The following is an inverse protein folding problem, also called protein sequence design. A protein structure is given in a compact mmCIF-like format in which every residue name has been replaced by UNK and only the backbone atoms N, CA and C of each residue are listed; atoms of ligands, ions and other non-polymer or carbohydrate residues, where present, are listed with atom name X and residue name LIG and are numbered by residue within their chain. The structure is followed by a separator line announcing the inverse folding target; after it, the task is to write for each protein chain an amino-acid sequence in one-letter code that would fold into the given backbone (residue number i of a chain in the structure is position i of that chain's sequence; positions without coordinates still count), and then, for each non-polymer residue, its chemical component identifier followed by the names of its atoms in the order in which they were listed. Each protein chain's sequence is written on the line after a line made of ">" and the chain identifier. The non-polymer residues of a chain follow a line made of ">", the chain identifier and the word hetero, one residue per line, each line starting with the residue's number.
data_IF_626487439403
#
_entry.id   IF_626487439403
#
_cell.length_a   1.000
_cell.length_b   1.000
_cell.length_c   1.000
_cell.angle_alpha   90.00
_cell.angle_beta   90.00
_cell.angle_gamma   90.00
#
_symmetry.space_group_name_H-M   'P 1'
#
loop_
_entity.id
_entity.type
_entity.pdbx_description
1 polymer ?
#
# COMPACT_ATOMS: atom_id res chain seq x y z
N UNK A 1 7.34 20.39 21.11
CA UNK A 1 7.00 19.07 20.01
C UNK A 1 5.75 19.61 19.69
N UNK A 2 5.43 19.12 18.54
CA UNK A 2 3.97 19.26 18.28
C UNK A 2 3.42 17.20 17.88
N UNK A 3 2.94 17.38 19.11
CA UNK A 3 1.75 16.30 19.41
C UNK A 3 0.83 16.05 17.93
N UNK A 4 0.87 15.01 17.38
CA UNK A 4 -0.26 14.73 16.36
C UNK A 4 -0.33 13.21 16.99
N UNK A 5 -1.89 12.63 16.55
CA UNK A 5 -2.42 11.31 16.47
C UNK A 5 -2.20 10.47 15.03
N UNK A 6 -2.47 9.30 15.33
CA UNK A 6 -2.66 7.72 14.18
C UNK A 6 -3.32 7.44 14.12
N UNK A 7 -4.08 6.65 13.38
CA UNK A 7 -4.56 5.52 13.49
C UNK A 7 -4.29 4.63 12.66
N UNK A 8 -3.27 3.63 13.43
CA UNK A 8 -1.99 2.71 13.04
C UNK A 8 -3.01 1.61 12.50
N UNK A 9 -1.89 0.53 12.01
CA UNK A 9 -2.17 -0.67 11.59
C UNK A 9 -1.03 -1.87 12.16
N UNK A 10 -1.25 -2.76 13.02
CA UNK A 10 -0.02 -3.98 12.73
C UNK A 10 -0.95 -5.39 12.05
N UNK A 11 0.10 -5.52 11.24
CA UNK A 11 -0.47 -7.56 10.46
C UNK A 11 0.29 -8.54 10.81
N UNK A 12 -0.20 -9.35 11.60
CA UNK A 12 0.83 -10.28 12.42
C UNK A 12 0.92 -11.73 11.12
N UNK A 13 1.99 -11.43 10.32
CA UNK A 13 2.24 -12.61 9.25
C UNK A 13 2.26 -14.06 9.16
N UNK A 14 2.60 -14.24 10.78
CA UNK A 14 2.43 -15.39 11.69
C UNK A 14 0.77 -16.46 11.81
N UNK A 15 0.34 -15.56 11.56
CA UNK A 15 -1.54 -15.57 11.53
C UNK A 15 -2.05 -15.55 10.24
N UNK A 16 -0.95 -15.15 9.12
CA UNK A 16 -1.71 -14.83 7.63
C UNK A 16 -2.01 -16.26 7.27
N UNK A 17 -3.42 -16.28 6.72
CA UNK A 17 -3.43 -17.68 5.76
C UNK A 17 -3.89 -17.20 4.09
N UNK A 18 -3.56 -16.49 4.07
CA UNK A 18 -3.62 -16.10 2.48
C UNK A 18 -4.90 -16.58 1.58
N UNK A 19 -6.31 -16.29 2.89
CA UNK A 19 -7.50 -16.13 2.34
C UNK A 19 -8.06 -15.04 1.21
N UNK A 20 -7.76 -14.25 1.06
CA UNK A 20 -7.80 -12.80 0.34
C UNK A 20 -8.75 -12.21 0.59
N UNK A 21 -9.88 -12.93 1.94
CA UNK A 21 -11.00 -11.71 2.55
C UNK A 21 -11.73 -10.66 2.53
N UNK A 22 -10.28 -9.95 3.18
CA UNK A 22 -9.66 -8.73 3.30
C UNK A 22 -10.06 -7.85 2.04
N UNK A 23 -9.78 -8.36 0.93
CA UNK A 23 -9.41 -7.86 -0.02
C UNK A 23 -10.43 -7.61 -0.91
N UNK A 24 -11.40 -8.99 -1.10
CA UNK A 24 -12.68 -8.93 -1.81
C UNK A 24 -13.87 -8.18 -0.90
N UNK A 25 -13.72 -8.22 0.39
CA UNK A 25 -14.72 -7.21 1.28
C UNK A 25 -14.19 -5.64 0.88
N UNK A 26 -12.79 -5.33 0.98
CA UNK A 26 -12.54 -3.95 0.60
C UNK A 26 -12.73 -3.44 -1.16
N UNK A 27 -12.66 -4.60 -2.28
CA UNK A 27 -12.99 -4.54 -3.43
C UNK A 27 -14.57 -4.09 -3.28
N UNK A 28 -15.65 -5.29 -2.36
CA UNK A 28 -17.17 -4.76 -2.51
C UNK A 28 -17.16 -3.28 -2.11
N UNK A 29 -16.28 -2.73 -0.89
CA UNK A 29 -16.99 -1.61 -0.45
C UNK A 29 -17.02 -0.38 -1.08
N UNK A 30 -15.56 -0.63 -1.89
CA UNK A 30 -14.94 0.95 -2.37
C UNK A 30 -14.72 0.61 -4.02
N UNK A 31 -13.82 -0.42 -4.72
CA UNK A 31 -13.68 -0.26 -6.02
C UNK A 31 -14.63 -1.45 -7.34
N UNK A 32 -15.64 -1.51 -6.79
CA UNK A 32 -16.55 -2.50 -7.50
C UNK A 32 -17.08 -1.32 -9.01
N UNK A 33 -16.53 0.08 -8.96
CA UNK A 33 -17.30 0.82 -9.99
C UNK A 33 -16.41 0.47 -10.99
N UNK A 34 -17.23 1.01 -12.29
CA UNK A 34 -16.24 0.97 -13.54
C UNK A 34 -15.04 2.37 -13.53
N UNK A 35 -13.80 1.92 -13.75
CA UNK A 35 -12.85 2.59 -13.94
C UNK A 35 -11.71 2.13 -12.81
N UNK A 36 -12.16 1.15 -11.55
CA UNK A 36 -11.61 0.96 -10.96
C UNK A 36 -11.55 -0.30 -10.71
N UNK A 37 -12.01 -1.01 -11.77
CA UNK A 37 -12.03 -3.19 -11.95
C UNK A 37 -10.76 -3.32 -11.75
N UNK A 38 -9.72 -3.08 -12.03
CA UNK A 38 -8.39 -3.19 -11.56
C UNK A 38 -7.52 -2.94 -10.60
N UNK A 39 -8.32 -2.56 -9.46
CA UNK A 39 -8.31 -1.27 -8.59
C UNK A 39 -8.35 -2.31 -7.52
N UNK A 40 -7.14 -2.55 -6.61
CA UNK A 40 -7.40 -3.44 -4.87
C UNK A 40 -6.68 -2.89 -4.33
N UNK A 41 -6.94 -1.65 -3.24
CA UNK A 41 -6.92 -1.26 -2.48
C UNK A 41 -6.19 -1.63 -1.26
N UNK A 42 -6.69 -3.23 -1.12
CA UNK A 42 -6.32 -4.01 -0.26
C UNK A 42 -6.02 -5.12 -0.95
N UNK A 43 -4.57 -5.82 -0.98
CA UNK A 43 -4.39 -7.02 -1.73
C UNK A 43 -3.63 -7.97 -0.81
N UNK A 44 -2.98 -8.82 -1.30
CA UNK A 44 -2.19 -9.91 -0.68
C UNK A 44 -1.51 -10.52 -1.55
N UNK A 45 -0.24 -11.02 -1.11
CA UNK A 45 0.89 -11.24 -2.04
C UNK A 45 1.23 -12.57 -1.51
N UNK A 46 1.52 -13.54 -2.43
CA UNK A 46 2.74 -15.23 -1.99
C UNK A 46 3.84 -14.50 -1.89
N UNK A 47 4.61 -14.65 -1.36
CA UNK A 47 6.24 -14.58 -1.24
C UNK A 47 7.48 -16.08 -1.03
N UNK A 48 7.69 -16.08 -1.79
CA UNK A 48 8.34 -15.05 -3.06
C UNK A 48 7.80 -14.65 -4.25
N UNK A 49 7.91 -13.52 -4.66
CA UNK A 49 6.08 -13.02 -5.94
C UNK A 49 6.17 -12.02 -6.33
N UNK A 50 6.33 -11.73 -7.56
CA UNK A 50 6.52 -10.23 -8.35
C UNK A 50 5.48 -9.22 -7.77
N UNK A 51 4.30 -9.86 -6.94
CA UNK A 51 3.17 -8.70 -5.92
C UNK A 51 2.57 -7.63 -7.10
N UNK A 52 1.65 -6.97 -6.80
CA UNK A 52 1.05 -5.97 -7.00
C UNK A 52 0.86 -4.54 -7.31
N UNK A 53 1.22 -3.70 -8.04
CA UNK A 53 1.79 -4.26 -9.53
C UNK A 53 3.26 -4.84 -9.54
N UNK A 54 3.20 -5.38 -10.60
CA UNK A 54 4.37 -6.49 -11.17
C UNK A 54 5.72 -5.74 -10.84
N UNK A 55 6.62 -6.33 -9.57
CA UNK A 55 7.94 -6.07 -8.94
C UNK A 55 7.61 -4.17 -8.57
N UNK A 56 6.49 -3.92 -8.11
CA UNK A 56 6.69 -2.74 -7.08
C UNK A 56 7.71 -2.17 -6.23
N UNK A 57 8.16 -3.08 -5.83
CA UNK A 57 9.33 -2.82 -4.94
C UNK A 57 10.49 -2.26 -5.44
N UNK A 58 10.73 -2.66 -6.82
CA UNK A 58 12.28 -2.46 -7.62
C UNK A 58 11.97 -0.96 -7.38
N UNK A 59 12.37 0.10 -6.84
CA UNK A 59 12.52 1.45 -7.02
C UNK A 59 13.51 2.07 -8.23
N UNK A 60 14.91 1.03 -8.20
CA UNK A 60 14.98 1.98 -9.61
C UNK A 60 14.53 1.78 -10.72
N UNK A 61 13.49 0.75 -10.74
CA UNK A 61 12.43 0.96 -12.36
C UNK A 61 11.64 2.12 -11.82
N UNK A 62 10.46 1.69 -10.93
CA UNK A 62 9.44 2.73 -10.48
C UNK A 62 9.90 4.34 -9.87
N UNK A 63 10.90 4.29 -8.88
CA UNK A 63 11.46 6.01 -8.89
C UNK A 63 10.23 6.32 -7.45
N UNK A 64 9.62 5.15 -6.56
CA UNK A 64 8.62 5.73 -5.83
C UNK A 64 9.53 5.92 -4.53
N UNK A 65 9.26 6.92 -3.34
CA UNK A 65 9.87 6.76 -2.25
C UNK A 65 10.60 8.15 -2.70
N UNK A 66 11.26 8.22 -0.99
CA UNK A 66 12.37 9.43 -1.05
C UNK A 66 13.84 9.11 -1.16
N UNK A 67 14.98 10.22 -1.57
CA UNK A 67 16.23 9.55 -1.28
C UNK A 67 16.55 11.05 -0.65
N UNK A 68 18.29 11.10 0.27
CA UNK A 68 18.90 11.89 0.03
C UNK A 68 19.72 12.71 -1.14
N UNK A 69 19.77 13.77 -1.57
CA UNK A 69 20.63 14.18 -1.96
C UNK A 69 22.24 14.33 -1.31
N UNK A 70 23.21 14.94 -2.17
CA UNK A 70 24.47 14.85 -1.60
C UNK A 70 24.48 16.16 -0.31
N UNK A 71 23.39 16.39 -0.10
CA UNK A 71 23.79 17.70 0.97
C UNK A 71 22.79 17.27 2.37
N UNK A 72 22.56 15.89 1.98
CA UNK A 72 21.72 15.35 3.14
C UNK A 72 20.13 15.84 3.34
N UNK A 73 19.79 16.27 2.22
CA UNK A 73 18.21 16.65 2.09
C UNK A 73 17.30 15.82 1.24
N UNK A 74 16.36 15.04 2.34
CA UNK A 74 15.06 14.50 1.46
C UNK A 74 14.60 15.40 0.16
N UNK A 75 14.60 14.30 -1.30
CA UNK A 75 14.39 14.73 -2.55
C UNK A 75 13.08 13.50 -2.95
N UNK A 76 12.25 13.58 -4.01
CA UNK A 76 11.53 12.65 -4.10
C UNK A 76 12.48 11.84 -5.19
N UNK A 77 12.61 10.62 -5.37
CA UNK A 77 12.86 9.55 -5.89
C UNK A 77 12.70 9.76 -7.85
N UNK A 78 11.62 10.31 -8.35
CA UNK A 78 11.14 10.42 -9.14
C UNK A 78 11.59 11.57 -10.02
N UNK A 79 12.13 12.79 -8.58
CA UNK A 79 12.86 14.49 -9.22
C UNK A 79 12.15 14.74 -8.54
N UNK A 80 12.41 16.11 -8.34
CA UNK A 80 11.78 17.63 -7.74
C UNK A 80 10.97 18.36 -8.87
N UNK A 81 10.41 19.30 -8.02
CA UNK A 81 9.21 20.25 -8.73
C UNK A 81 9.84 20.21 -10.52
N UNK A 82 10.96 20.62 -10.67
CA UNK A 82 11.28 21.10 -11.96
C UNK A 82 11.28 19.57 -13.07
N UNK A 83 11.86 18.70 -12.11
CA UNK A 83 11.63 17.46 -13.51
C UNK A 83 10.64 16.68 -13.79
N UNK A 84 9.54 17.06 -12.67
CA UNK A 84 8.15 16.87 -12.82
C UNK A 84 7.18 17.84 -13.62
N UNK A 85 7.82 19.06 -13.80
CA UNK A 85 6.93 20.17 -14.72
C UNK A 85 7.34 19.92 -15.88
N UNK A 86 8.66 19.18 -16.47
CA UNK A 86 9.03 18.91 -17.63
C UNK A 86 8.56 17.55 -17.80
N UNK A 87 8.25 16.57 -17.20
CA UNK A 87 7.46 15.40 -17.47
C UNK A 87 6.11 15.23 -17.37
N UNK A 88 5.60 16.65 -17.21
CA UNK A 88 4.36 16.77 -16.82
C UNK A 88 3.09 16.18 -18.39
N UNK A 89 3.77 15.99 -19.90
CA UNK A 89 3.16 15.64 -20.58
C UNK A 89 2.76 13.98 -20.84
N UNK A 90 3.92 13.20 -20.28
CA UNK A 90 4.19 12.04 -20.02
C UNK A 90 4.97 11.79 -18.84
N UNK A 91 4.61 10.91 -17.94
CA UNK A 91 5.86 10.01 -16.92
C UNK A 91 5.85 8.86 -17.09
N UNK A 92 7.33 8.87 -17.72
CA UNK A 92 7.74 7.54 -18.45
C UNK A 92 8.07 6.53 -17.36
N UNK A 93 8.23 6.42 -16.04
CA UNK A 93 7.97 5.71 -14.74
C UNK A 93 6.58 4.96 -14.67
N UNK A 94 5.55 5.59 -15.19
CA UNK A 94 4.48 5.25 -14.46
C UNK A 94 3.97 3.68 -14.76
N UNK A 95 3.41 3.07 -14.25
CA UNK A 95 3.08 1.90 -14.35
C UNK A 95 1.49 1.66 -15.23
N UNK A 96 1.61 0.87 -16.50
CA UNK A 96 0.55 0.76 -17.26
C UNK A 96 -0.15 -0.79 -16.73
N UNK A 97 -1.07 -0.65 -17.24
CA UNK A 97 -2.44 -1.51 -17.08
C UNK A 97 -2.08 -3.44 -17.10
N UNK A 98 -0.63 -3.11 -18.05
CA UNK A 98 -0.31 -4.67 -18.28
C UNK A 98 0.51 -5.16 -16.84
N UNK A 99 1.47 -3.72 -16.43
CA UNK A 99 1.86 -4.26 -14.64
C UNK A 99 0.95 -4.78 -13.76
N UNK A 100 -0.26 -4.49 -13.98
CA UNK A 100 -1.36 -4.88 -12.87
C UNK A 100 -2.08 -5.73 -13.40
N UNK A 101 -3.09 -5.90 -14.34
CA UNK A 101 -4.02 -6.91 -15.12
C UNK A 101 -4.58 -6.29 -15.59
N UNK A 102 -5.11 -6.56 -17.32
CA UNK A 102 -6.24 -6.17 -17.84
C UNK A 102 -6.96 -6.89 -17.13
N UNK A 103 -8.53 -6.10 -16.48
CA UNK A 103 -9.23 -6.44 -15.80
C UNK A 103 -10.55 -7.41 -16.94
N UNK A 104 -11.17 -8.54 -16.69
CA UNK A 104 -11.95 -8.81 -17.72
C UNK A 104 -13.28 -9.16 -16.96
N UNK A 105 -14.31 -9.63 -17.62
CA UNK A 105 -15.66 -10.96 -16.88
C UNK A 105 -15.51 -11.96 -18.27
N UNK A 106 -16.77 -12.46 -18.24
CA UNK A 106 -17.60 -13.73 -19.01
C UNK A 106 -18.14 -12.97 -19.86
N UNK A 107 -18.60 -13.61 -21.26
CA UNK A 107 -20.37 -13.82 -21.97
C UNK A 107 -21.00 -15.00 -21.06
N UNK A 108 -21.52 -14.26 -19.71
CA UNK A 108 -22.23 -15.79 -19.20
C UNK A 108 -23.64 -15.78 -19.93
N UNK A 109 -24.50 -14.82 -20.18
CA UNK A 109 -25.08 -14.60 -21.53
C UNK A 109 -25.00 -16.29 -22.61
N UNK A 110 -24.31 -16.20 -23.03
CA UNK A 110 -23.92 -17.34 -24.27
C UNK A 110 -24.06 -18.29 -23.58
N UNK A 111 -24.13 -18.84 -22.37
CA UNK A 111 -24.49 -20.09 -21.33
C UNK A 111 -26.11 -20.51 -21.61
N UNK A 112 -27.21 -19.26 -21.54
CA UNK A 112 -28.30 -19.81 -21.57
C UNK A 112 -29.11 -18.78 -23.11
N UNK A 113 -28.05 -18.45 -23.55
CA UNK A 113 -29.41 -17.77 -25.06
C UNK A 113 -28.59 -18.19 -26.47
N UNK A 114 -27.13 -19.49 -26.04
CA UNK A 114 -26.65 -20.23 -27.19
C UNK A 114 -27.89 -20.81 -28.10
N UNK A 115 -27.90 -20.81 -29.40
CA UNK A 115 -28.68 -21.44 -30.53
C UNK A 115 -28.58 -23.28 -29.79
N UNK A 116 -29.25 -24.12 -30.42
CA UNK A 116 -29.02 -25.49 -30.27
C UNK A 116 -28.26 -25.85 -31.44
N UNK A 117 -26.76 -26.27 -31.28
CA UNK A 117 -25.71 -26.66 -31.58
C UNK A 117 -24.53 -28.33 -31.35
N UNK A 118 -23.63 -28.62 -32.06
CA UNK A 118 -23.35 -29.77 -32.05
C UNK A 118 -22.41 -29.57 -30.74
N UNK A 119 -21.71 -28.51 -30.53
CA UNK A 119 -20.90 -27.66 -29.49
C UNK A 119 -21.40 -27.54 -27.99
N UNK A 120 -20.73 -27.46 -27.03
CA UNK A 120 -21.14 -26.99 -25.90
C UNK A 120 -21.07 -25.99 -25.57
N UNK A 121 -22.24 -24.65 -25.13
CA UNK A 121 -21.64 -23.12 -24.90
C UNK A 121 -20.79 -22.94 -24.08
N UNK A 122 -19.84 -21.97 -24.13
CA UNK A 122 -18.73 -21.51 -23.30
C UNK A 122 -18.79 -19.93 -22.82
N UNK A 123 -18.40 -19.57 -21.59
CA UNK A 123 -18.67 -18.16 -21.38
C UNK A 123 -17.22 -17.97 -21.60
N UNK A 124 -16.83 -16.92 -22.56
CA UNK A 124 -15.80 -16.56 -22.98
C UNK A 124 -15.37 -15.48 -22.06
N UNK A 125 -14.19 -14.76 -21.93
CA UNK A 125 -13.50 -13.83 -21.32
C UNK A 125 -13.47 -12.99 -22.25
N UNK A 126 -14.06 -11.35 -21.58
CA UNK A 126 -14.22 -10.39 -22.14
C UNK A 126 -13.21 -9.43 -22.03
N UNK A 127 -12.67 -8.61 -22.14
CA UNK A 127 -11.85 -7.51 -21.77
C UNK A 127 -12.79 -6.49 -21.38
N UNK A 128 -12.82 -5.91 -19.71
CA UNK A 128 -13.57 -4.56 -19.50
C UNK A 128 -12.87 -3.37 -20.22
N UNK A 129 -12.12 -3.44 -20.83
CA UNK A 129 -11.34 -2.11 -21.40
C UNK A 129 -11.96 -2.13 -22.63
N UNK A 130 -11.98 -3.09 -23.31
CA UNK A 130 -12.02 -3.12 -25.43
C UNK A 130 -13.40 -3.52 -25.49
N UNK A 131 -14.34 -4.64 -24.43
CA UNK A 131 -15.03 -5.14 -24.24
C UNK A 131 -14.89 -6.35 -25.25
N UNK A 132 -13.29 -6.16 -26.24
CA UNK A 132 -13.54 -7.71 -27.03
C UNK A 132 -13.32 -9.23 -26.36
N UNK A 133 -13.21 -10.10 -27.23
CA UNK A 133 -13.01 -11.37 -26.18
C UNK A 133 -11.24 -11.26 -26.26
N UNK A 134 -10.91 -12.14 -25.33
CA UNK A 134 -9.40 -11.71 -24.46
C UNK A 134 -9.13 -12.75 -24.29
N UNK A 135 -7.87 -13.17 -23.85
CA UNK A 135 -6.80 -14.29 -23.76
C UNK A 135 -6.49 -13.68 -22.10
N UNK A 136 -6.57 -14.32 -21.18
CA UNK A 136 -6.33 -14.17 -19.75
C UNK A 136 -4.90 -14.43 -19.62
N UNK A 137 -3.92 -13.36 -19.14
CA UNK A 137 -2.36 -14.27 -19.25
C UNK A 137 -2.17 -13.98 -17.59
N UNK A 138 -2.51 -12.82 -16.97
CA UNK A 138 -2.28 -12.28 -16.04
C UNK A 138 -3.38 -11.69 -14.81
N UNK A 139 -3.10 -11.71 -13.71
CA UNK A 139 -4.06 -11.03 -12.96
C UNK A 139 -3.36 -10.77 -11.38
N UNK A 140 -4.50 -9.87 -10.73
CA UNK A 140 -3.73 -9.39 -9.44
C UNK A 140 -3.36 -10.50 -8.58
N UNK A 141 -3.43 -11.64 -8.51
CA UNK A 141 -3.06 -12.81 -7.46
C UNK A 141 -2.60 -14.16 -8.79
N UNK A 142 -1.75 -13.96 -9.60
CA UNK A 142 -1.30 -14.82 -10.83
C UNK A 142 0.12 -15.92 -9.66
N UNK A 143 0.19 -15.23 -8.82
CA UNK A 143 1.52 -15.97 -8.57
C UNK A 143 1.22 -16.44 -7.16
N UNK A 144 0.01 -16.84 -6.59
CA UNK A 144 -1.50 -17.19 -5.40
C UNK A 144 -0.28 -18.56 -5.55
N UNK A 145 0.12 -19.21 -4.29
CA UNK A 145 0.64 -20.36 -3.57
C UNK A 145 1.51 -21.15 -4.44
N UNK A 146 2.73 -19.98 -4.96
CA UNK A 146 3.69 -20.04 -5.69
C UNK A 146 3.57 -20.81 -7.10
N UNK A 147 1.96 -20.55 -7.30
CA UNK A 147 1.93 -20.49 -8.82
C UNK A 147 3.10 -19.79 -9.98
N UNK A 148 3.76 -20.64 -10.71
CA UNK A 148 4.36 -19.96 -11.76
C UNK A 148 6.33 -19.84 -10.92
N UNK A 149 6.49 -20.14 -10.19
CA UNK A 149 7.46 -19.49 -9.37
C UNK A 149 9.05 -20.01 -9.63
N UNK A 150 8.99 -21.47 -10.06
CA UNK A 150 9.91 -21.88 -11.14
C UNK A 150 10.35 -20.91 -12.21
N UNK A 151 9.14 -20.15 -12.74
CA UNK A 151 9.46 -19.67 -14.19
C UNK A 151 9.83 -17.84 -13.37
N UNK A 152 9.00 -17.31 -12.25
CA UNK A 152 9.00 -16.01 -11.96
C UNK A 152 9.62 -15.85 -10.76
N UNK A 153 9.84 -16.65 -10.06
CA UNK A 153 10.49 -16.44 -8.50
C UNK A 153 11.53 -15.30 -8.51
N UNK A 154 12.64 -16.22 -9.15
CA UNK A 154 13.98 -14.98 -9.67
C UNK A 154 13.64 -14.20 -9.96
N UNK A 155 12.59 -12.96 -10.31
CA UNK A 155 12.01 -11.90 -10.68
C UNK A 155 11.22 -11.22 -9.47
N UNK A 156 11.29 -11.51 -8.11
CA UNK A 156 10.83 -11.10 -6.63
C UNK A 156 12.12 -10.11 -6.66
N UNK A 157 11.85 -8.61 -6.20
CA UNK A 157 12.90 -7.68 -5.91
C UNK A 157 13.72 -8.18 -4.70
N UNK A 158 13.01 -8.69 -3.96
CA UNK A 158 13.90 -9.73 -2.57
C UNK A 158 14.70 -10.52 -2.98
N UNK A 159 14.16 -11.81 -3.77
CA UNK A 159 15.40 -12.60 -4.17
C UNK A 159 16.02 -12.23 -4.88
N UNK A 160 16.05 -11.60 -6.05
CA UNK A 160 17.05 -10.67 -6.71
C UNK A 160 18.39 -9.94 -5.69
N UNK A 161 17.78 -9.43 -4.72
CA UNK A 161 18.86 -8.97 -3.87
C UNK A 161 19.72 -9.36 -2.90
N UNK A 162 18.77 -10.34 -2.36
CA UNK A 162 19.35 -11.21 -1.72
C UNK A 162 20.29 -12.05 -2.25
N UNK A 163 20.05 -12.77 -3.52
CA UNK A 163 21.22 -13.41 -4.39
C UNK A 163 22.53 -13.00 -4.93
N UNK A 164 22.31 -11.82 -5.63
CA UNK A 164 23.21 -11.08 -5.37
C UNK A 164 24.10 -10.20 -4.42
N UNK A 165 24.04 -10.54 -2.75
CA UNK A 165 24.31 -10.52 -1.82
C UNK A 165 25.21 -12.01 -1.22
N UNK A 166 24.12 -13.07 -1.57
CA UNK A 166 24.61 -14.39 -1.00
C UNK A 166 23.94 -15.29 -2.38
N UNK A 167 24.85 -15.64 -3.24
CA UNK A 167 24.83 -16.57 -4.17
C UNK A 167 23.53 -17.73 -3.96
N UNK A 168 23.64 -18.16 -1.91
CA UNK A 168 23.40 -19.86 -2.04
C UNK A 168 21.95 -19.72 -1.31
N UNK A 169 21.94 -18.48 -1.09
CA UNK A 169 20.57 -18.40 0.20
C UNK A 169 19.57 -19.28 0.01
N UNK A 170 18.68 -18.80 -1.60
CA UNK A 170 17.44 -19.08 -1.71
C UNK A 170 17.58 -20.07 -3.45
N UNK A 171 17.41 -21.31 -2.86
CA UNK A 171 17.20 -21.82 -3.89
C UNK A 171 15.43 -22.79 -4.93
N UNK A 172 15.12 -22.56 -5.73
CA UNK A 172 13.68 -22.81 -5.58
C UNK A 172 13.73 -24.51 -6.31
N UNK A 173 14.44 -25.47 -4.80
CA UNK A 173 14.62 -26.93 -4.60
C UNK A 173 13.41 -27.03 -3.71
N UNK A 174 12.76 -28.46 -4.05
CA UNK A 174 11.67 -28.79 -3.56
C UNK A 174 11.51 -29.17 -2.18
N UNK A 175 12.77 -29.34 -1.61
CA UNK A 175 12.84 -29.62 -0.52
C UNK A 175 13.15 -28.66 0.59
N UNK A 176 13.27 -27.14 0.02
CA UNK A 176 14.00 -25.68 0.39
C UNK A 176 12.62 -25.12 0.31
N UNK A 177 11.30 -25.25 -0.27
CA UNK A 177 10.60 -24.47 -0.93
C UNK A 177 9.56 -23.83 0.42
N UNK A 178 9.40 -22.18 0.60
CA UNK A 178 8.77 -21.62 1.21
C UNK A 178 7.71 -20.84 0.59
N UNK A 179 6.85 -20.62 1.86
CA UNK A 179 6.06 -19.31 1.63
C UNK A 179 5.50 -18.79 2.39
N UNK A 180 5.08 -17.38 2.30
CA UNK A 180 4.60 -16.48 3.09
C UNK A 180 3.40 -15.54 2.68
N UNK A 181 2.75 -15.22 3.30
CA UNK A 181 1.29 -14.39 2.90
C UNK A 181 1.62 -12.99 3.21
N UNK A 182 1.48 -11.51 2.54
CA UNK A 182 1.73 -10.06 2.52
C UNK A 182 0.75 -9.62 2.26
N UNK A 183 -0.04 -9.35 2.67
CA UNK A 183 -1.14 -8.45 2.67
C UNK A 183 -0.90 -6.79 3.38
N UNK A 184 -1.09 -6.38 2.32
CA UNK A 184 -1.20 -4.71 2.25
C UNK A 184 -1.81 -3.79 1.70
N UNK A 185 -1.96 -2.67 2.40
CA UNK A 185 -2.97 -1.65 1.97
C UNK A 185 -1.86 -0.25 2.14
N UNK A 186 -2.86 0.94 2.06
CA UNK A 186 -1.97 2.13 2.27
C UNK A 186 -1.00 2.51 3.51
N UNK A 187 -0.15 2.58 3.47
CA UNK A 187 0.78 2.74 5.00
C UNK A 187 0.34 3.92 5.41
N UNK A 188 -0.70 5.00 4.99
CA UNK A 188 -0.43 6.27 5.45
C UNK A 188 0.27 7.13 6.23
N UNK A 189 1.49 7.34 5.37
CA UNK A 189 2.39 7.58 6.15
C UNK A 189 2.72 8.92 6.70
N UNK A 190 3.81 8.65 7.69
CA UNK A 190 3.67 9.85 8.31
C UNK A 190 4.89 11.29 7.11
N UNK A 191 5.53 10.92 6.46
CA UNK A 191 6.46 11.69 5.31
C UNK A 191 5.69 11.13 3.72
N UNK A 192 4.35 11.13 3.86
CA UNK A 192 3.71 10.61 2.27
C UNK A 192 4.66 10.69 0.69
N UNK A 193 5.36 10.34 0.34
CA UNK A 193 5.87 11.13 -1.00
C UNK A 193 5.21 11.12 -2.40
N UNK A 194 4.01 10.68 -2.15
CA UNK A 194 2.75 10.79 -2.83
C UNK A 194 2.39 11.80 -2.25
N UNK A 195 1.95 12.90 -1.39
CA UNK A 195 1.56 14.14 -0.95
C UNK A 195 2.31 15.14 -1.59
N UNK A 196 3.74 15.08 -1.40
CA UNK A 196 5.08 15.70 -1.98
C UNK A 196 4.85 15.86 -3.11
N UNK A 197 4.27 14.39 -3.74
CA UNK A 197 4.68 13.88 -5.10
C UNK A 197 3.66 14.83 -6.33
N UNK A 198 2.43 15.14 -5.69
CA UNK A 198 1.36 15.65 -6.26
C UNK A 198 1.32 17.33 -6.60
N UNK A 199 1.58 17.57 -7.61
CA UNK A 199 1.55 19.23 -8.61
C UNK A 199 0.27 19.90 -8.22
N UNK A 200 -0.81 19.11 -7.55
CA UNK A 200 -1.82 19.80 -7.54
C UNK A 200 -2.34 20.25 -6.32
N UNK A 201 -1.43 19.82 -5.37
CA UNK A 201 -1.67 19.22 -3.73
C UNK A 201 -3.02 18.78 -3.32
N UNK A 202 -3.43 18.05 -4.04
CA UNK A 202 -5.00 17.33 -3.71
C UNK A 202 -4.84 16.40 -2.74
N UNK A 203 -3.34 15.63 -2.16
CA UNK A 203 -3.18 15.08 -1.73
C UNK A 203 -3.02 15.66 -0.07
N UNK A 204 -3.88 15.44 0.93
CA UNK A 204 -3.09 15.64 2.31
C UNK A 204 -3.60 14.45 3.34
N UNK A 205 -2.69 14.69 4.28
CA UNK A 205 -2.82 13.74 5.31
C UNK A 205 -4.08 14.65 6.54
N UNK A 206 -4.79 14.06 6.91
CA UNK A 206 -5.61 14.53 7.89
C UNK A 206 -4.92 14.77 9.43
N UNK A 207 -5.69 16.27 9.96
CA UNK A 207 -4.93 16.31 11.01
C UNK A 207 -5.52 15.53 12.46
N UNK A 208 -6.74 15.24 12.40
CA UNK A 208 -7.42 14.49 13.60
C UNK A 208 -6.90 13.04 13.59
N UNK A 209 -6.96 11.87 12.59
CA UNK A 209 -6.60 11.20 13.01
C UNK A 209 -5.09 10.50 11.78
N UNK A 210 -4.30 10.97 10.70
CA UNK A 210 -3.39 10.91 9.78
C UNK A 210 -3.75 10.20 9.17
N UNK A 211 -5.13 10.45 8.53
CA UNK A 211 -5.54 9.18 7.35
C UNK A 211 -4.93 10.33 6.38
N UNK A 212 -4.16 9.96 4.97
CA UNK A 212 -3.78 10.59 4.28
C UNK A 212 -5.09 10.23 2.56
N UNK A 213 -5.58 11.02 2.35
CA UNK A 213 -6.46 10.95 1.07
C UNK A 213 -6.06 11.80 0.37
N UNK A 214 -6.97 11.40 -0.78
CA UNK A 214 -7.13 12.65 -2.44
C UNK A 214 -8.60 12.96 -2.33
N UNK A 215 -8.41 13.95 -2.37
CA UNK A 215 -9.21 15.39 -2.74
C UNK A 215 -9.87 15.04 -4.11
N UNK A 216 -11.03 14.44 -4.72
CA UNK A 216 -11.87 14.14 -5.92
C UNK A 216 -11.82 15.60 -6.44
N UNK A 217 -12.11 16.32 -5.89
CA UNK A 217 -12.42 17.54 -6.12
C UNK A 217 -10.97 18.59 -6.90
N UNK A 218 -10.14 18.45 -5.60
CA UNK A 218 -8.97 18.87 -6.53
C UNK A 218 -8.22 17.98 -7.27
N UNK A 219 -8.45 17.21 -7.57
CA UNK A 219 -7.32 15.86 -8.11
C UNK A 219 -7.43 16.57 -9.76
N UNK A 220 -6.27 16.92 -10.33
CA UNK A 220 -6.71 17.21 -11.92
C UNK A 220 -6.09 15.95 -12.45
N UNK A 221 -5.74 14.80 -12.10
CA UNK A 221 -5.43 13.41 -12.74
C UNK A 221 -3.99 13.77 -13.31
N UNK A 222 -2.62 14.07 -12.44
CA UNK A 222 -1.75 14.16 -13.15
C UNK A 222 -0.46 13.35 -13.14
N UNK A 223 -1.20 11.93 -12.62
CA UNK A 223 -0.73 10.65 -11.87
C UNK A 223 0.65 10.74 -11.61
N UNK A 224 1.55 11.76 -11.15
CA UNK A 224 2.76 11.63 -10.44
C UNK A 224 2.43 11.28 -9.00
N UNK A 225 1.13 11.37 -8.50
CA UNK A 225 1.33 10.37 -7.38
C UNK A 225 1.29 8.96 -7.16
N UNK A 226 0.89 7.98 -8.46
CA UNK A 226 1.32 6.69 -9.06
C UNK A 226 2.47 6.33 -8.92
N UNK A 227 3.46 6.96 -9.13
CA UNK A 227 4.88 7.15 -9.54
C UNK A 227 5.50 7.20 -7.84
N UNK A 228 4.96 8.48 -7.11
CA UNK A 228 5.93 8.90 -5.69
C UNK A 228 5.38 7.97 -4.93
N UNK A 229 4.02 7.35 -4.88
CA UNK A 229 3.97 5.91 -3.76
C UNK A 229 5.50 4.94 -3.90
N UNK A 230 6.09 4.58 -2.87
CA UNK A 230 6.78 3.61 -3.36
C UNK A 230 6.34 2.33 -3.02
N UNK A 231 5.16 1.92 -2.28
CA UNK A 231 4.29 0.96 -2.16
C UNK A 231 3.15 0.45 -3.69
N UNK A 232 3.36 1.69 -4.69
CA UNK A 232 1.88 1.72 -5.33
C UNK A 232 0.70 1.31 -5.10
N UNK A 233 0.01 1.99 -4.07
CA UNK A 233 -0.60 2.13 -3.48
C UNK A 233 -1.68 3.22 -3.69
N UNK A 234 -1.91 4.15 -4.77
CA UNK A 234 -2.26 4.71 -5.49
C UNK A 234 -2.70 4.75 -6.57
N UNK A 235 -3.70 4.27 -7.14
CA UNK A 235 -4.32 3.94 -8.49
C UNK A 235 -4.79 4.69 -9.33
N UNK A 236 -4.75 4.85 -10.42
CA UNK A 236 -5.54 5.64 -11.62
C UNK A 236 -7.11 4.97 -11.90
N UNK A 237 -8.64 5.87 -11.61
CA UNK A 237 -8.79 5.62 -12.26
C UNK A 237 -9.57 6.06 -13.97
N UNK A 238 -9.31 5.04 -14.47
CA UNK A 238 -9.14 5.55 -15.57
C UNK A 238 -10.44 6.43 -16.33
N UNK A 239 -11.54 5.53 -16.15
CA UNK A 239 -13.22 6.59 -16.18
C UNK A 239 -13.00 7.55 -15.65
N UNK A 240 -13.01 8.02 -14.83
CA UNK A 240 -12.63 9.39 -14.29
C UNK A 240 -11.18 10.64 -14.20
N UNK A 241 -10.29 9.79 -14.88
CA UNK A 241 -9.67 10.53 -14.95
C UNK A 241 -8.88 10.84 -13.99
N UNK A 242 -9.22 10.39 -12.57
CA UNK A 242 -8.28 10.76 -10.87
C UNK A 242 -7.72 9.40 -10.30
N UNK A 243 -6.70 10.08 -9.89
CA UNK A 243 -6.14 9.23 -8.49
C UNK A 243 -7.14 8.93 -7.21
N UNK A 244 -7.20 7.27 -7.22
CA UNK A 244 -8.18 6.95 -6.05
C UNK A 244 -6.66 6.55 -4.78
N UNK A 245 -7.24 5.94 -3.88
CA UNK A 245 -6.45 5.50 -2.90
C UNK A 245 -7.40 4.51 -1.77
N UNK A 246 -6.89 3.71 -1.26
CA UNK A 246 -7.28 3.49 0.44
C UNK A 246 -7.37 4.35 1.24
N UNK A 247 -8.96 4.79 1.78
CA UNK A 247 -9.24 5.52 2.24
C UNK A 247 -9.39 5.31 3.88
N UNK A 248 -8.38 4.05 4.09
CA UNK A 248 -8.62 3.99 6.07
C UNK A 248 -9.46 3.21 6.45
N UNK A 249 -10.90 3.52 5.79
CA UNK A 249 -12.20 3.48 5.54
C UNK A 249 -12.75 4.26 6.96
N UNK A 250 -12.16 5.60 6.91
CA UNK A 250 -12.12 7.06 7.43
C UNK A 250 -13.84 7.43 7.82
N UNK A 251 -14.98 6.76 7.03
CA UNK A 251 -16.02 6.84 7.71
C UNK A 251 -16.89 5.88 8.58
N UNK A 252 -16.02 5.10 8.76
CA UNK A 252 -16.23 3.87 10.06
C UNK A 252 -15.38 4.13 10.95
N UNK A 253 -14.27 4.38 10.47
CA UNK A 253 -13.07 5.11 11.91
C UNK A 253 -13.98 6.15 12.83
N UNK A 254 -14.40 7.20 12.05
CA UNK A 254 -14.89 8.67 12.50
C UNK A 254 -15.77 7.79 13.74
N UNK A 255 -16.42 7.03 13.29
CA UNK A 255 -17.36 6.43 14.23
C UNK A 255 -16.83 5.60 15.18
N UNK A 256 -15.89 5.56 15.45
CA UNK A 256 -15.15 3.99 16.30
C UNK A 256 -14.88 2.86 15.83
N UNK A 257 -15.46 2.68 14.53
CA UNK A 257 -15.84 1.27 14.00
C UNK A 257 -14.61 0.72 13.45
N UNK A 258 -13.87 -0.46 13.09
CA UNK A 258 -12.89 -0.84 12.75
C UNK A 258 -13.07 -0.95 11.01
N UNK A 259 -11.42 -0.82 10.22
CA UNK A 259 -11.87 -0.80 8.93
C UNK A 259 -12.22 -2.06 8.61
N UNK A 260 -13.31 -2.14 7.42
CA UNK A 260 -13.58 -3.51 6.59
C UNK A 260 -12.68 -4.41 6.50
N UNK A 261 -11.59 -4.31 5.94
CA UNK A 261 -10.36 -5.05 5.91
C UNK A 261 -10.25 -5.93 7.46
N UNK A 262 -9.83 -5.17 8.40
CA UNK A 262 -9.96 -5.64 9.59
C UNK A 262 -10.79 -6.71 10.35
N UNK A 263 -11.78 -6.16 10.33
CA UNK A 263 -13.13 -6.47 10.93
C UNK A 263 -13.22 -7.63 10.40
N UNK A 264 -13.64 -7.77 9.19
CA UNK A 264 -13.78 -8.94 8.27
C UNK A 264 -12.44 -9.86 8.07
N UNK A 265 -11.42 -9.85 9.42
CA UNK A 265 -9.95 -10.83 8.91
C UNK A 265 -10.28 -11.89 9.64
N UNK A 266 -10.48 -13.38 8.77
CA UNK A 266 -10.25 -14.31 9.01
C UNK A 266 -9.14 -14.67 10.02
N UNK A 267 -8.52 -14.60 9.68
CA UNK A 267 -6.71 -14.79 10.40
C UNK A 267 -6.84 -14.31 11.82
N UNK A 268 -7.15 -13.31 11.97
CA UNK A 268 -7.48 -11.95 13.38
C UNK A 268 -6.23 -11.62 13.73
N UNK A 269 -5.33 -11.30 12.11
CA UNK A 269 -3.89 -10.72 12.26
C UNK A 269 -4.15 -9.53 12.49
N UNK A 270 -4.71 -8.69 12.14
CA UNK A 270 -4.74 -7.49 11.68
C UNK A 270 -5.47 -6.42 12.84
N UNK A 271 -3.91 -5.63 13.70
CA UNK A 271 -4.65 -4.94 15.42
C UNK A 271 -4.56 -3.57 14.54
N UNK A 272 -5.49 -2.68 15.01
CA UNK A 272 -5.84 -1.28 14.74
C UNK A 272 -5.36 -0.50 16.59
N UNK A 273 -5.03 0.66 16.48
CA UNK A 273 -4.73 1.03 17.59
C UNK A 273 -3.72 2.68 17.05
N UNK A 274 -4.81 3.63 17.98
CA UNK A 274 -3.75 4.91 17.83
C UNK A 274 -2.42 4.88 18.56
N UNK A 275 -1.81 5.70 17.93
CA UNK A 275 -0.68 6.43 18.64
C UNK A 275 -0.37 7.46 18.71
N UNK A 276 0.53 8.34 19.32
CA UNK A 276 0.84 9.82 19.32
C UNK A 276 2.17 9.99 18.58
N UNK A 277 2.38 11.19 18.12
CA UNK A 277 3.99 10.84 17.37
C UNK A 277 3.85 12.74 17.44
N UNK A 278 5.28 12.83 17.40
CA UNK A 278 6.07 14.12 17.41
C UNK A 278 6.26 14.62 15.39
N UNK A 279 5.12 15.74 15.39
CA UNK A 279 5.10 15.93 14.16
C UNK A 279 6.37 16.76 13.70
N UNK A 280 7.41 17.41 14.24
CA UNK A 280 8.15 18.18 14.23
C UNK A 280 9.70 17.40 14.24
N UNK A 281 9.40 15.98 14.53
CA UNK A 281 10.94 15.26 14.14
C UNK A 281 10.88 13.99 13.17
N UNK A 282 9.52 14.17 12.55
CA UNK A 282 9.65 13.11 11.46
C UNK A 282 10.54 14.07 10.31
N UNK A 283 10.73 14.58 10.07
CA UNK A 283 11.59 15.07 8.65
C UNK A 283 12.86 14.43 9.23
N UNK A 284 13.37 14.43 10.54
CA UNK A 284 14.85 14.71 10.82
C UNK A 284 15.00 12.72 10.67
N UNK A 285 13.59 11.97 11.42
CA UNK A 285 13.78 10.77 11.57
C UNK A 285 13.72 9.96 10.16
N UNK A 286 13.11 10.81 8.74
CA UNK A 286 13.22 10.15 7.77
C UNK A 286 14.67 10.81 6.85
N UNK A 287 15.28 11.83 7.39
CA UNK A 287 16.74 12.13 6.99
C UNK A 287 18.10 11.41 7.93
N UNK A 288 17.54 10.59 8.44
CA UNK A 288 18.76 9.75 8.88
C UNK A 288 19.78 9.16 7.77
N UNK A 289 20.99 9.15 7.46
CA UNK A 289 22.26 8.56 6.85
C UNK A 289 21.97 7.26 5.99
N UNK A 290 21.74 6.44 7.41
CA UNK A 290 21.68 5.22 7.04
C UNK A 290 20.72 4.54 7.32
N UNK A 291 20.05 3.68 6.18
CA UNK A 291 18.67 2.86 5.99
C UNK A 291 18.41 2.31 7.34
N UNK A 292 19.48 1.59 7.86
CA UNK A 292 19.33 0.99 8.39
C UNK A 292 18.55 1.38 10.34
N UNK A 293 19.01 2.51 10.63
CA UNK A 293 18.70 3.13 11.63
C UNK A 293 17.02 3.82 11.21
N UNK A 294 16.53 3.76 10.11
CA UNK A 294 15.27 4.07 9.75
C UNK A 294 14.46 3.81 10.74
N UNK A 295 14.74 2.68 11.02
CA UNK A 295 13.47 2.00 11.83
C UNK A 295 13.37 2.60 13.53
N UNK A 296 14.19 2.37 13.76
CA UNK A 296 14.47 3.44 15.39
C UNK A 296 14.13 4.42 15.45
N UNK A 297 14.79 5.27 14.32
CA UNK A 297 14.43 6.57 13.92
C UNK A 297 13.05 6.83 14.47
N UNK A 298 12.42 6.33 13.65
CA UNK A 298 10.56 5.67 13.37
C UNK A 298 10.38 5.45 14.59
N UNK A 299 10.69 4.69 15.60
CA UNK A 299 10.52 4.58 16.74
C UNK A 299 10.31 5.75 18.02
N UNK A 300 11.56 6.73 17.85
CA UNK A 300 11.87 7.95 18.78
C UNK A 300 10.69 8.59 18.14
N UNK A 301 10.21 9.00 17.03
CA UNK A 301 8.83 10.23 16.82
C UNK A 301 7.99 9.48 17.39
N UNK A 302 7.58 8.02 17.63
CA UNK A 302 6.64 7.64 18.59
C UNK A 302 6.94 8.38 20.11
N UNK A 303 5.45 8.36 20.67
CA UNK A 303 5.79 9.17 21.52
C UNK A 303 5.36 8.40 23.00
N UNK A 304 5.58 8.30 24.18
CA UNK A 304 4.83 7.45 25.46
C UNK A 304 3.22 7.82 25.79
N UNK A 305 2.29 7.19 25.10
CA UNK A 305 1.03 8.05 25.61
C UNK A 305 0.81 7.97 27.63
N UNK A 306 1.75 7.27 28.01
CA UNK A 306 1.66 6.99 29.58
C UNK A 306 2.35 8.24 30.31
N UNK A 307 3.64 8.88 29.37
CA UNK A 307 4.08 10.23 29.96
C UNK A 307 3.00 11.29 30.25
N UNK A 308 3.29 11.74 31.27
CA UNK A 308 2.31 13.12 32.20
C UNK A 308 2.75 14.29 31.37
N UNK A 309 3.62 14.52 30.42
CA UNK A 309 3.87 15.61 29.87
C UNK A 309 3.28 15.20 28.29
N UNK A 310 3.98 14.38 27.57
CA UNK A 310 2.95 14.19 26.79
C UNK A 310 1.62 14.00 26.53
N UNK A 311 0.50 14.16 27.63
CA UNK A 311 -0.65 14.07 27.87
C UNK A 311 -0.85 15.36 28.25
N UNK A 312 0.18 16.12 29.16
CA UNK A 312 -0.23 17.82 28.76
C UNK A 312 -0.11 18.27 27.81
N UNK A 313 1.06 17.88 26.90
CA UNK A 313 0.66 18.38 25.53
C UNK A 313 -0.53 18.47 24.45
N UNK A 314 -0.37 16.79 24.54
CA UNK A 314 -1.69 16.54 23.61
C UNK A 314 -2.98 17.13 24.09
N UNK A 315 -3.38 17.60 25.35
CA UNK A 315 -4.62 18.13 25.65
C UNK A 315 -4.30 19.98 25.22
N UNK A 316 -2.85 20.30 25.37
CA UNK A 316 -2.68 22.05 24.68
C UNK A 316 -3.19 21.90 23.46
N UNK A 317 -3.11 20.53 22.66
CA UNK A 317 -3.01 20.84 20.99
C UNK A 317 -4.29 20.21 20.80
N UNK A 318 -4.95 20.47 21.82
CA UNK A 318 -6.75 19.71 21.79
C UNK A 318 -7.10 18.47 21.03
N UNK A 319 -5.78 17.50 21.68
CA UNK A 319 -6.09 16.22 21.24
C UNK A 319 -7.06 15.20 22.18
N UNK A 320 -8.23 14.95 21.51
CA UNK A 320 -9.46 14.51 22.54
C UNK A 320 -8.92 13.59 23.56
N UNK A 321 -9.89 13.78 24.83
CA UNK A 321 -9.67 12.78 25.67
C UNK A 321 -9.46 11.48 25.46
N UNK A 322 -10.31 10.75 24.81
CA UNK A 322 -10.81 9.61 24.41
C UNK A 322 -9.96 9.15 23.74
N UNK A 323 -9.03 9.98 22.91
CA UNK A 323 -7.72 9.48 22.21
C UNK A 323 -6.63 9.16 22.31
N UNK A 324 -6.19 10.03 23.61
CA UNK A 324 -5.31 9.76 24.58
C UNK A 324 -5.51 8.18 25.33
N UNK A 325 -6.74 8.16 26.23
CA UNK A 325 -7.13 7.22 26.43
C UNK A 325 -6.80 5.89 25.40
N UNK A 326 -7.02 6.14 24.35
CA UNK A 326 -7.34 4.59 23.44
C UNK A 326 -5.75 4.68 22.81
N UNK A 327 -4.78 5.73 22.74
CA UNK A 327 -3.52 5.36 22.48
C UNK A 327 -2.82 4.46 23.67
N UNK A 328 -3.00 5.09 25.01
CA UNK A 328 -2.82 4.16 26.13
C UNK A 328 -2.40 2.99 26.08
N UNK A 329 -3.99 2.49 25.49
CA UNK A 329 -4.32 0.98 24.97
C UNK A 329 -4.16 0.22 24.14
N UNK A 330 -3.67 0.93 23.09
CA UNK A 330 -3.16 0.62 21.78
C UNK A 330 -2.32 -0.44 21.30
N UNK A 331 -2.67 -1.64 20.74
CA UNK A 331 -2.20 -2.68 20.67
C UNK A 331 -0.91 -2.20 19.67
N UNK A 332 -1.38 -1.16 18.65
CA UNK A 332 -0.37 -1.04 18.09
C UNK A 332 1.04 -0.38 18.55
N UNK A 333 0.57 0.87 19.62
CA UNK A 333 2.03 0.89 20.19
C UNK A 333 2.62 -0.33 21.02
N UNK A 334 2.10 -0.77 21.64
CA UNK A 334 2.58 -2.07 22.34
C UNK A 334 3.00 -2.90 21.19
N UNK A 335 2.87 -3.35 20.23
CA UNK A 335 3.50 -4.49 19.87
C UNK A 335 4.56 -3.74 19.06
N UNK A 336 4.48 -2.49 18.58
CA UNK A 336 5.76 -1.90 17.83
C UNK A 336 7.02 -1.22 18.64
N UNK A 337 6.48 -0.40 20.01
CA UNK A 337 7.59 0.12 20.68
C UNK A 337 7.97 -0.29 22.23
N UNK A 338 6.76 -1.21 22.37
CA UNK A 338 7.32 -2.26 23.52
C UNK A 338 7.52 -3.09 23.45
N UNK A 339 6.87 -4.28 23.17
CA UNK A 339 7.36 -5.79 22.49
C UNK A 339 8.00 -5.60 21.60
N UNK A 340 8.63 -5.08 20.31
CA UNK A 340 9.24 -4.50 19.18
C UNK A 340 9.34 -5.58 17.97
N UNK A 341 8.16 -6.43 18.30
CA UNK A 341 7.36 -7.41 17.41
C UNK A 341 6.89 -6.94 15.90
N UNK A 342 6.57 -5.50 16.31
CA UNK A 342 5.98 -4.93 14.33
C UNK A 342 7.15 -4.34 13.72
N UNK A 343 7.68 -4.48 13.26
CA UNK A 343 8.06 -3.99 11.85
C UNK A 343 7.47 -3.38 10.52
N UNK A 344 8.14 -1.99 10.65
CA UNK A 344 7.64 -1.29 8.97
C UNK A 344 7.86 -2.13 8.09
N UNK A 345 6.79 -1.76 6.79
CA UNK A 345 7.34 -2.39 5.76
C UNK A 345 7.98 -1.37 4.84
N UNK A 346 9.27 -1.77 4.48
CA UNK A 346 10.20 -0.80 3.45
C UNK A 346 10.71 0.37 3.84
N UNK A 347 10.97 0.10 5.49
CA UNK A 347 11.53 1.77 6.33
C UNK A 347 12.14 2.34 5.04
N UNK A 348 13.57 2.18 4.21
CA UNK A 348 14.23 2.66 3.48
C UNK A 348 13.84 3.41 2.50
N UNK A 349 12.30 3.34 2.51
CA UNK A 349 11.39 4.26 1.14
C UNK A 349 11.32 5.64 2.41
N UNK A 350 11.60 6.21 3.59
CA UNK A 350 12.05 7.02 3.73
C UNK A 350 10.40 8.11 4.06
N UNK A 351 9.56 7.09 4.00
CA UNK A 351 8.28 7.44 4.12
C UNK A 351 7.23 7.50 5.00
#
# INVERSE_FOLDING_TARGET
>A
MRVMAQMGMVMNLDKCIGCHTCSVTCKQAWTNRAGTEYVWFNNVETRPGQGYPRRYEDQEKWQGGWVLNKRGKLVLKAGGRVKKLLGIFASPVQPELKDYYEPWTYDYKTLVDAPLGDDFPVARPKSLITGEDTKITWSANWDDDLGGSTEYGHLDPIVEKVRRESEDKIKFAYEQTFMFYLPRICEHCLNPSCMASCPSGAIYKRVEDGIVLVDQDKCRGWRQCVTGCPYKKIYFNHKTGKAEKCTFCYPRVEVGLPTVCSETCVGRLRYLGLFLYDADAVTAAASVTDPQELYDAQMDVLLDPNDPEVQAEARAQNIPEDWIDAARRSPVYALAKVYKVALPLHPEYRT
#
